data_IF_900185979354
#
_entry.id   IF_900185979354
#
_cell.length_a   1.000
_cell.length_b   1.000
_cell.length_c   1.000
_cell.angle_alpha   90.00
_cell.angle_beta   90.00
_cell.angle_gamma   90.00
#
_symmetry.space_group_name_H-M   'P 1'
#
loop_
_entity.id
_entity.type
_entity.pdbx_description
1 polymer ?
#
# COMPACT_ATOMS: atom_id res chain seq x y z
N UNK A 1 -80.79 10.58 -6.54
CA UNK A 1 -80.37 11.73 -7.58
C UNK A 1 -78.77 12.29 -6.35
N UNK A 2 -78.90 12.98 -5.10
CA UNK A 2 -78.09 13.59 -5.01
C UNK A 2 -76.56 12.93 -4.41
N UNK A 3 -76.99 11.07 -3.84
CA UNK A 3 -76.37 10.55 -3.30
C UNK A 3 -75.00 9.93 -4.48
N UNK A 4 -75.48 10.05 -5.85
CA UNK A 4 -74.41 9.43 -6.36
C UNK A 4 -73.59 10.67 -7.12
N UNK A 5 -73.84 11.89 -6.71
CA UNK A 5 -72.54 12.91 -7.16
C UNK A 5 -71.96 13.09 -6.20
N UNK A 6 -72.46 12.94 -4.67
CA UNK A 6 -71.87 13.02 -3.51
C UNK A 6 -70.42 11.29 -3.82
N UNK A 7 -71.06 10.71 -3.93
CA UNK A 7 -69.89 9.19 -4.35
C UNK A 7 -69.11 9.55 -5.40
N UNK A 8 -69.16 10.09 -6.55
CA UNK A 8 -68.53 10.23 -7.42
C UNK A 8 -67.42 11.20 -7.57
N UNK A 9 -67.53 12.62 -6.45
CA UNK A 9 -66.90 13.88 -6.39
C UNK A 9 -65.95 12.85 -5.36
N UNK A 10 -66.36 11.97 -4.45
CA UNK A 10 -65.35 11.38 -3.34
C UNK A 10 -64.32 10.80 -4.32
N UNK A 11 -64.83 9.87 -4.98
CA UNK A 11 -63.84 9.12 -5.74
C UNK A 11 -62.98 9.62 -7.03
N UNK A 12 -62.74 10.89 -7.40
CA UNK A 12 -62.34 11.71 -8.33
C UNK A 12 -61.28 12.52 -7.06
N UNK A 13 -61.63 13.03 -6.32
CA UNK A 13 -60.28 13.37 -5.33
C UNK A 13 -59.54 12.75 -4.97
N UNK A 14 -60.11 11.48 -4.23
CA UNK A 14 -59.00 10.30 -3.92
C UNK A 14 -57.97 10.17 -5.48
N UNK A 15 -58.86 9.58 -6.30
CA UNK A 15 -57.56 9.51 -7.23
C UNK A 15 -56.74 10.52 -7.72
N UNK A 16 -56.69 11.65 -7.60
CA UNK A 16 -55.88 12.87 -7.87
C UNK A 16 -54.97 12.96 -6.93
N UNK A 17 -55.18 12.64 -5.35
CA UNK A 17 -54.24 12.14 -4.81
C UNK A 17 -53.56 11.48 -4.63
N UNK A 18 -53.67 10.23 -5.40
CA UNK A 18 -52.54 9.57 -5.55
C UNK A 18 -51.84 9.50 -6.71
N UNK A 19 -52.15 9.90 -7.63
CA UNK A 19 -51.15 10.26 -8.72
C UNK A 19 -49.84 11.53 -8.30
N UNK A 20 -50.16 12.07 -7.18
CA UNK A 20 -49.70 13.11 -6.90
C UNK A 20 -48.46 12.31 -6.19
N UNK A 21 -48.81 11.59 -5.13
CA UNK A 21 -48.33 10.21 -4.28
C UNK A 21 -47.20 10.04 -5.09
N UNK A 22 -47.78 9.23 -6.40
CA UNK A 22 -47.16 8.63 -7.21
C UNK A 22 -45.65 8.99 -8.03
N UNK A 23 -45.72 10.57 -8.43
CA UNK A 23 -45.05 11.43 -9.26
C UNK A 23 -43.79 11.92 -7.61
N UNK A 24 -44.32 11.84 -6.92
CA UNK A 24 -43.44 12.20 -5.59
C UNK A 24 -41.84 11.51 -5.36
N UNK A 25 -42.92 9.80 -5.21
CA UNK A 25 -42.31 8.57 -5.43
C UNK A 25 -41.41 8.19 -6.01
N UNK A 26 -41.26 8.68 -7.97
CA UNK A 26 -40.32 8.59 -8.96
C UNK A 26 -39.38 9.74 -8.55
N UNK A 27 -39.57 11.20 -7.90
CA UNK A 27 -38.69 11.94 -8.15
C UNK A 27 -37.51 11.39 -6.73
N UNK A 28 -37.96 10.97 -5.51
CA UNK A 28 -37.07 10.30 -4.33
C UNK A 28 -36.17 9.20 -4.93
N UNK A 29 -36.53 8.74 -5.88
CA UNK A 29 -35.69 7.11 -6.02
C UNK A 29 -34.25 7.51 -7.45
N UNK A 30 -34.87 8.84 -7.81
CA UNK A 30 -33.49 9.70 -8.44
C UNK A 30 -32.46 9.97 -7.85
N UNK A 31 -32.39 10.60 -6.69
CA UNK A 31 -31.44 11.73 -5.66
C UNK A 31 -30.72 10.19 -5.13
N UNK A 32 -31.28 8.99 -5.10
CA UNK A 32 -30.66 8.27 -4.28
C UNK A 32 -29.57 7.66 -5.26
N UNK A 33 -29.37 7.86 -5.95
CA UNK A 33 -28.54 7.25 -7.42
C UNK A 33 -26.85 8.60 -7.76
N UNK A 34 -27.14 9.55 -7.00
CA UNK A 34 -26.07 10.72 -6.53
C UNK A 34 -24.68 10.29 -5.74
N UNK A 35 -24.80 9.35 -4.83
CA UNK A 35 -24.57 8.91 -3.81
C UNK A 35 -23.66 8.25 -3.98
N UNK A 36 -22.80 7.70 -4.80
CA UNK A 36 -21.42 6.75 -5.50
C UNK A 36 -20.42 7.49 -5.25
N UNK A 37 -19.95 7.94 -4.40
CA UNK A 37 -18.56 8.51 -4.15
C UNK A 37 -17.68 7.29 -4.87
N UNK A 38 -17.51 7.95 -5.75
CA UNK A 38 -15.95 7.05 -6.55
C UNK A 38 -14.81 7.43 -5.70
N UNK A 39 -14.48 5.68 -5.19
CA UNK A 39 -13.04 6.07 -4.31
C UNK A 39 -12.10 5.59 -6.06
N UNK A 40 -11.67 6.56 -6.32
CA UNK A 40 -10.36 6.19 -6.99
C UNK A 40 -9.98 5.50 -6.30
N UNK A 41 -9.67 4.29 -7.26
CA UNK A 41 -8.59 3.58 -6.79
C UNK A 41 -7.07 3.81 -6.24
N UNK A 42 -6.65 3.97 -4.74
CA UNK A 42 -5.27 4.63 -4.87
C UNK A 42 -4.18 4.25 -5.54
N UNK A 43 -3.05 5.20 -5.76
CA UNK A 43 -2.46 4.98 -6.71
C UNK A 43 -1.50 3.25 -5.85
N UNK A 44 -0.81 2.87 -6.61
CA UNK A 44 -0.64 1.53 -6.15
C UNK A 44 0.64 1.63 -5.32
N UNK A 45 1.69 2.73 -5.80
CA UNK A 45 3.15 3.12 -5.34
C UNK A 45 2.45 4.37 -3.59
N UNK A 46 1.22 4.93 -3.62
CA UNK A 46 1.40 5.58 -2.69
C UNK A 46 0.23 4.15 -1.58
N UNK A 47 -0.07 3.39 -1.87
CA UNK A 47 -0.27 1.69 -0.73
C UNK A 47 0.83 1.75 -0.59
N UNK A 48 1.72 1.18 -1.86
CA UNK A 48 3.39 0.59 -1.00
C UNK A 48 3.86 1.51 -0.17
N UNK A 49 4.17 2.85 -0.44
CA UNK A 49 4.97 3.75 0.02
C UNK A 49 3.92 3.87 1.25
N UNK A 50 2.78 3.94 1.47
CA UNK A 50 1.91 4.02 2.99
C UNK A 50 2.29 2.76 3.56
N UNK A 51 2.75 1.60 2.96
CA UNK A 51 2.76 0.12 4.01
C UNK A 51 4.45 0.47 4.24
N UNK A 52 5.31 0.62 3.90
CA UNK A 52 6.56 0.60 3.93
C UNK A 52 6.85 1.92 5.53
N UNK A 53 6.48 2.91 5.03
CA UNK A 53 6.36 3.90 5.70
C UNK A 53 5.55 3.92 7.43
N UNK A 54 4.86 2.71 7.45
CA UNK A 54 3.76 2.47 8.31
C UNK A 54 4.38 2.08 9.68
N UNK A 55 6.28 1.84 10.23
CA UNK A 55 6.64 1.86 11.05
C UNK A 55 8.40 1.13 10.86
N UNK A 56 8.58 0.46 11.86
CA UNK A 56 9.95 0.07 11.75
C UNK A 56 10.15 -1.37 11.41
N UNK A 57 10.56 -1.54 10.55
CA UNK A 57 11.52 -3.17 10.21
C UNK A 57 11.93 -3.45 11.04
N UNK A 58 11.68 -4.59 11.79
CA UNK A 58 13.08 -5.61 12.26
C UNK A 58 13.54 -6.89 11.46
N UNK A 59 15.09 -6.85 11.30
CA UNK A 59 15.10 -8.01 10.62
C UNK A 59 14.98 -9.41 11.26
N UNK A 60 14.08 -10.34 10.60
CA UNK A 60 14.27 -12.07 11.14
C UNK A 60 15.48 -12.78 10.04
N UNK A 61 15.26 -12.67 9.00
CA UNK A 61 16.02 -13.63 8.50
C UNK A 61 17.23 -12.73 7.15
N UNK A 62 18.04 -13.11 6.48
CA UNK A 62 19.41 -12.64 5.59
C UNK A 62 19.63 -13.96 5.03
N UNK A 63 19.24 -13.95 3.57
CA UNK A 63 19.90 -15.00 2.76
C UNK A 63 21.33 -14.02 1.90
N UNK A 64 22.44 -14.68 1.82
CA UNK A 64 23.22 -14.76 0.54
C UNK A 64 23.30 -15.38 -0.32
N UNK A 65 22.89 -15.66 -1.39
CA UNK A 65 23.39 -16.52 -2.55
C UNK A 65 23.02 -17.84 -1.43
N UNK A 66 21.73 -17.84 -0.81
CA UNK A 66 20.82 -18.95 -0.53
C UNK A 66 21.62 -19.56 1.04
N UNK A 67 22.35 -19.00 1.52
CA UNK A 67 23.29 -18.90 2.81
C UNK A 67 22.65 -18.23 3.75
N UNK A 68 22.28 -18.44 5.16
CA UNK A 68 22.12 -17.78 6.01
C UNK A 68 22.88 -17.08 6.95
N UNK A 69 22.89 -16.03 6.94
CA UNK A 69 23.66 -14.65 7.49
C UNK A 69 23.23 -13.64 8.34
N UNK A 70 21.63 -14.14 8.90
CA UNK A 70 21.36 -13.30 9.83
C UNK A 70 21.74 -13.01 10.98
N UNK A 71 23.06 -13.83 11.40
CA UNK A 71 23.82 -13.26 12.59
C UNK A 71 24.58 -11.55 12.14
N UNK A 72 24.94 -12.07 11.06
CA UNK A 72 25.88 -10.40 10.80
C UNK A 72 25.24 -9.35 10.73
N UNK A 73 24.28 -9.58 10.69
CA UNK A 73 23.04 -8.72 10.47
C UNK A 73 21.87 -8.37 11.99
N UNK A 74 22.64 -9.07 13.01
CA UNK A 74 21.65 -9.31 14.42
C UNK A 74 21.03 -7.90 14.73
N UNK A 75 20.23 -7.19 15.02
CA UNK A 75 19.76 -6.30 15.27
C UNK A 75 19.82 -4.99 14.41
N UNK A 76 19.44 -5.43 12.96
CA UNK A 76 18.64 -4.59 12.09
C UNK A 76 17.93 -4.50 11.84
N UNK A 77 17.64 -2.87 11.84
CA UNK A 77 16.17 -2.45 11.69
C UNK A 77 16.05 -1.32 10.84
N UNK A 78 15.35 -1.13 9.81
CA UNK A 78 14.65 -0.50 8.83
C UNK A 78 13.86 0.60 8.72
N UNK A 79 13.95 2.02 8.99
CA UNK A 79 12.54 2.76 8.59
C UNK A 79 12.61 3.76 7.19
N UNK A 80 11.36 4.13 6.61
CA UNK A 80 11.07 4.16 6.09
C UNK A 80 10.58 5.51 5.80
N UNK A 81 10.77 6.51 5.25
CA UNK A 81 9.46 7.84 5.39
C UNK A 81 8.99 7.53 3.47
N UNK A 82 8.40 8.93 3.05
CA UNK A 82 8.05 8.71 2.08
C UNK A 82 9.04 8.66 1.06
N UNK A 83 10.35 9.36 1.00
CA UNK A 83 11.49 9.26 0.05
C UNK A 83 12.91 9.14 0.78
N UNK A 84 12.90 8.64 2.05
CA UNK A 84 14.41 8.50 2.59
C UNK A 84 14.38 7.36 3.36
N UNK A 85 15.26 6.49 3.82
CA UNK A 85 15.39 5.33 4.74
C UNK A 85 16.38 5.80 5.95
N UNK A 86 16.41 4.89 6.85
CA UNK A 86 17.47 5.23 7.72
C UNK A 86 17.29 3.56 8.42
N UNK A 87 18.59 3.21 8.91
CA UNK A 87 18.80 1.84 9.56
C UNK A 87 19.54 2.07 10.53
N UNK A 88 19.40 1.19 11.71
CA UNK A 88 20.46 1.07 12.99
C UNK A 88 20.71 -0.83 12.21
N UNK A 89 22.48 -0.76 12.69
CA UNK A 89 23.26 -2.36 12.22
C UNK A 89 22.96 -2.77 10.72
N UNK A 90 23.14 -2.07 9.84
CA UNK A 90 23.06 -2.13 8.13
C UNK A 90 24.23 -3.02 7.78
N UNK A 91 25.46 -2.86 8.72
CA UNK A 91 26.75 -2.94 7.95
C UNK A 91 27.40 -2.52 6.86
N UNK A 92 27.67 -3.16 5.72
CA UNK A 92 28.36 -2.20 4.65
C UNK A 92 26.88 -2.06 3.77
N UNK A 93 25.95 -3.14 3.93
CA UNK A 93 25.15 -3.33 3.19
C UNK A 93 23.77 -2.36 3.04
N UNK A 94 23.85 -1.69 4.07
CA UNK A 94 22.70 -0.63 4.71
C UNK A 94 23.71 0.61 5.20
N UNK A 95 23.40 2.18 4.46
CA UNK A 95 24.17 2.70 5.35
C UNK A 95 23.08 3.18 6.39
N UNK A 96 23.35 3.94 7.08
CA UNK A 96 22.74 4.39 8.08
C UNK A 96 21.55 5.67 7.84
N UNK A 97 21.53 6.33 6.47
CA UNK A 97 20.56 7.18 5.96
C UNK A 97 20.95 6.97 4.26
N UNK A 98 19.46 7.11 3.80
CA UNK A 98 19.38 7.32 2.40
C UNK A 98 18.41 8.17 1.62
N UNK A 99 18.46 8.17 0.48
CA UNK A 99 16.86 8.47 0.01
C UNK A 99 16.65 7.34 -1.37
N UNK A 100 15.57 6.73 -1.45
CA UNK A 100 14.75 6.02 -2.63
C UNK A 100 13.46 6.45 -3.20
N UNK A 101 13.14 5.99 -4.78
CA UNK A 101 12.48 5.90 -4.98
C UNK A 101 11.63 5.23 -6.06
N UNK A 102 10.48 4.86 -6.14
CA UNK A 102 10.29 3.74 -7.29
C UNK A 102 10.44 3.97 -8.95
N UNK A 103 10.89 2.58 -9.11
CA UNK A 103 11.61 2.40 -10.39
C UNK A 103 10.67 3.03 -11.86
N UNK A 104 9.09 2.46 -11.13
CA UNK A 104 7.99 3.06 -12.24
C UNK A 104 6.37 2.94 -10.88
N UNK A 105 5.96 2.51 -11.84
CA UNK A 105 4.39 3.03 -11.04
C UNK A 105 3.29 1.87 -11.05
N UNK A 106 4.43 0.50 -10.66
CA UNK A 106 4.28 -1.28 -10.46
C UNK A 106 4.13 -1.13 -9.41
N UNK A 107 4.92 -0.31 -8.43
CA UNK A 107 5.79 -0.41 -7.25
C UNK A 107 6.32 -1.53 -6.67
N UNK A 108 6.86 -2.56 -7.71
CA UNK A 108 7.60 -3.68 -7.42
C UNK A 108 9.15 -3.36 -7.01
N UNK A 109 9.70 -2.05 -6.91
CA UNK A 109 10.94 -1.98 -7.06
C UNK A 109 10.92 -0.58 -6.92
N UNK A 110 12.22 -0.35 -6.05
CA UNK A 110 12.91 0.96 -5.86
C UNK A 110 14.33 0.88 -5.59
N UNK A 111 15.09 2.30 -6.46
CA UNK A 111 16.19 2.69 -6.41
C UNK A 111 16.39 3.19 -5.39
N UNK A 112 17.47 3.24 -4.82
CA UNK A 112 18.38 4.09 -3.44
C UNK A 112 19.15 4.80 -4.62
N UNK A 113 19.75 5.85 -3.53
CA UNK A 113 20.89 6.83 -4.04
C UNK A 113 22.24 6.61 -4.19
N UNK A 114 22.34 5.68 -3.98
CA UNK A 114 23.61 4.50 -4.32
C UNK A 114 23.66 3.57 -5.71
N UNK A 115 21.89 4.01 -6.47
CA UNK A 115 22.16 3.08 -7.76
C UNK A 115 21.87 2.03 -7.24
N UNK A 116 21.47 1.47 -5.93
CA UNK A 116 21.27 -0.59 -5.74
C UNK A 116 19.13 -0.06 -5.92
N UNK A 117 19.42 -0.78 -7.20
CA UNK A 117 17.67 -1.44 -7.66
C UNK A 117 17.55 -2.59 -6.60
N UNK A 118 16.67 -2.51 -5.93
CA UNK A 118 15.77 -3.24 -4.71
C UNK A 118 14.42 -4.04 -4.74
N UNK A 119 14.30 -5.11 -5.13
CA UNK A 119 12.64 -5.44 -5.75
C UNK A 119 11.67 -5.60 -4.46
N UNK A 120 10.79 -5.20 -4.25
CA UNK A 120 9.69 -5.80 -2.93
C UNK A 120 9.12 -6.58 -3.38
N UNK A 121 9.90 -7.90 -2.71
CA UNK A 121 9.16 -9.08 -3.11
C UNK A 121 7.74 -9.53 -2.08
N UNK A 122 7.64 -8.71 -0.71
CA UNK A 122 6.81 -8.49 -0.39
C UNK A 122 6.47 -7.32 0.69
N UNK A 123 5.28 -6.63 0.47
CA UNK A 123 5.04 -5.74 0.93
C UNK A 123 3.53 -5.96 2.17
N UNK A 124 3.54 -6.35 3.10
CA UNK A 124 1.96 -5.76 3.71
C UNK A 124 2.05 -5.27 5.43
N UNK A 125 1.41 -5.26 5.78
CA UNK A 125 1.08 -4.69 7.06
C UNK A 125 2.36 -5.28 8.09
N UNK A 126 2.54 -6.32 7.79
CA UNK A 126 3.71 -6.97 9.31
C UNK A 126 4.60 -7.88 8.96
N UNK A 127 5.01 -7.68 7.19
CA UNK A 127 5.99 -8.59 6.45
C UNK A 127 6.49 -7.77 5.58
N UNK A 128 7.69 -7.23 5.68
CA UNK A 128 8.82 -7.00 4.05
C UNK A 128 9.57 -7.54 3.66
N UNK A 129 9.95 -8.37 2.40
CA UNK A 129 10.93 -8.85 1.75
C UNK A 129 11.21 -8.05 0.80
N UNK A 130 12.86 -8.11 1.27
CA UNK A 130 13.58 -7.47 -0.25
C UNK A 130 14.69 -8.46 -1.14
N UNK A 131 14.66 -8.01 -2.20
CA UNK A 131 15.82 -8.81 -3.01
C UNK A 131 16.83 -7.62 -3.69
N UNK A 132 17.81 -8.00 -3.47
CA UNK A 132 19.06 -6.89 -4.95
C UNK A 132 19.91 -8.28 -4.81
N UNK A 133 20.95 -7.47 -5.72
CA UNK A 133 22.03 -8.07 -6.00
C UNK A 133 23.37 -6.87 -5.68
N UNK A 134 23.83 -7.31 -4.56
CA UNK A 134 25.35 -6.57 -4.29
C UNK A 134 26.12 -6.47 -5.29
N UNK A 135 26.66 -5.29 -5.64
CA UNK A 135 27.83 -5.54 -6.96
C UNK A 135 29.38 -5.58 -5.88
N UNK A 136 29.12 -4.85 -4.74
CA UNK A 136 30.39 -4.64 -3.99
C UNK A 136 31.07 -6.16 -3.20
N UNK A 137 32.03 -6.49 -4.09
CA UNK A 137 33.70 -7.18 -4.10
C UNK A 137 34.17 -6.32 -3.41
N UNK A 138 34.51 -6.40 -1.52
CA UNK A 138 35.45 -5.30 -1.13
C UNK A 138 36.88 -6.32 -1.48
N UNK A 139 37.59 -5.56 -2.30
CA UNK A 139 38.62 -6.08 -2.39
C UNK A 139 39.53 -5.19 -1.16
N UNK A 140 39.58 -5.56 0.34
CA UNK A 140 39.94 -4.48 1.10
C UNK A 140 41.04 -5.85 2.19
N UNK A 141 42.53 -5.57 2.46
CA UNK A 141 43.15 -6.60 3.01
C UNK A 141 42.62 -6.90 4.38
N UNK A 142 41.84 -8.21 4.58
CA UNK A 142 41.27 -8.54 5.42
C UNK A 142 40.19 -9.25 5.13
N UNK A 143 39.60 -9.73 6.90
CA UNK A 143 38.66 -10.85 6.47
C UNK A 143 36.97 -10.15 6.64
N UNK A 144 36.96 -9.58 5.20
CA UNK A 144 35.81 -8.92 4.80
C UNK A 144 35.19 -9.80 4.25
N UNK A 145 34.05 -10.94 5.01
CA UNK A 145 32.99 -11.81 4.14
C UNK A 145 32.46 -10.95 2.75
N UNK A 146 33.05 -11.78 1.57
CA UNK A 146 32.45 -11.09 0.58
C UNK A 146 30.78 -10.82 0.32
N UNK A 147 30.53 -9.59 1.01
CA UNK A 147 29.16 -9.21 0.56
C UNK A 147 28.85 -9.20 -0.25
N UNK A 148 29.01 -9.29 -1.36
CA UNK A 148 28.88 -9.79 -3.06
C UNK A 148 27.78 -11.01 -3.11
N UNK A 149 26.77 -10.96 -4.17
CA UNK A 149 25.78 -11.99 -4.37
C UNK A 149 24.55 -11.53 -4.07
N UNK A 150 23.55 -12.05 -4.28
CA UNK A 150 22.24 -12.22 -3.67
C UNK A 150 21.89 -12.06 -3.09
N UNK A 151 21.04 -11.20 -2.53
CA UNK A 151 20.52 -10.90 -0.84
C UNK A 151 18.98 -11.14 -0.83
N UNK A 152 18.62 -11.32 -0.08
CA UNK A 152 17.09 -11.45 0.42
C UNK A 152 16.99 -11.30 1.70
N UNK A 153 16.46 -10.21 1.78
CA UNK A 153 16.44 -9.79 3.99
C UNK A 153 15.04 -10.19 4.01
N UNK A 154 14.04 -10.52 5.45
CA UNK A 154 12.80 -10.88 5.38
C UNK A 154 12.89 -9.84 7.13
N UNK A 155 11.94 -8.81 7.28
CA UNK A 155 11.44 -8.26 8.11
C UNK A 155 10.20 -8.92 8.48
N UNK A 156 9.90 -8.02 10.10
CA UNK A 156 8.79 -8.35 10.25
C UNK A 156 8.22 -6.36 10.92
N UNK A 157 7.32 -6.48 11.30
CA UNK A 157 6.83 -5.04 12.02
C UNK A 157 7.80 -5.11 13.69
N UNK A 158 7.79 -4.16 13.94
CA UNK A 158 8.41 -3.89 15.17
C UNK A 158 6.57 -3.05 16.01
#
# INVERSE_FOLDING_TARGET
MIATILFYAKLKISMKNIIHITQLILVINLLILAGCKKDDPQPETERIQNLLASGTWQIENVLVNETDQTASFAGLTLSFTKTTYSTTNGGIVWPANGSWEFVDATADKIIRDDDLEITLAEVTSTSLKLSFINPTTTIGAGRVASTAGEHEFHFAKN
#
